data_IF_881374569982
#
_entry.id   IF_881374569982
#
_cell.length_a   1.000
_cell.length_b   1.000
_cell.length_c   1.000
_cell.angle_alpha   90.00
_cell.angle_beta   90.00
_cell.angle_gamma   90.00
#
_symmetry.space_group_name_H-M   'P 1'
#
loop_
_entity.id
_entity.type
_entity.pdbx_description
1 polymer ?
#
# COMPACT_ATOMS: atom_id res chain seq x y z
N UNK A 1 18.99 -3.68 -22.13
CA UNK A 1 18.64 -4.86 -20.87
C UNK A 1 16.95 -5.15 -21.18
N UNK A 2 15.87 -4.02 -20.95
CA UNK A 2 14.55 -4.66 -21.23
C UNK A 2 14.17 -5.36 -23.18
N UNK A 3 14.83 -4.44 -23.74
CA UNK A 3 15.09 -4.53 -25.06
C UNK A 3 15.64 -6.02 -25.56
N UNK A 4 16.39 -6.46 -24.53
CA UNK A 4 17.03 -7.70 -24.92
C UNK A 4 16.93 -8.59 -24.04
N UNK A 5 15.58 -8.48 -23.25
CA UNK A 5 15.02 -9.59 -22.26
C UNK A 5 15.70 -9.91 -21.38
N UNK A 6 17.11 -9.37 -20.81
CA UNK A 6 17.73 -9.94 -20.09
C UNK A 6 17.05 -9.51 -18.04
N UNK A 7 16.57 -8.17 -18.53
CA UNK A 7 16.02 -7.72 -17.69
C UNK A 7 14.42 -7.96 -17.87
N UNK A 8 13.93 -8.39 -16.41
CA UNK A 8 12.83 -8.87 -16.64
C UNK A 8 12.19 -8.11 -15.38
N UNK A 9 10.18 -7.51 -15.29
CA UNK A 9 10.08 -6.20 -14.23
C UNK A 9 9.44 -7.26 -13.61
N UNK A 10 9.09 -7.46 -12.47
CA UNK A 10 7.91 -8.25 -11.73
C UNK A 10 6.54 -7.97 -12.00
N UNK A 11 5.80 -6.90 -12.62
CA UNK A 11 4.93 -7.22 -13.71
C UNK A 11 4.92 -7.52 -14.77
N UNK A 12 5.92 -8.53 -15.38
CA UNK A 12 5.65 -8.94 -16.51
C UNK A 12 4.92 -10.52 -16.07
N UNK A 13 4.54 -10.88 -15.28
CA UNK A 13 3.82 -11.89 -15.14
C UNK A 13 3.08 -11.84 -13.41
N UNK A 14 2.24 -11.24 -13.36
CA UNK A 14 1.41 -10.82 -12.27
C UNK A 14 0.58 -11.80 -11.72
N UNK A 15 0.01 -13.10 -12.30
CA UNK A 15 -0.08 -14.02 -11.48
C UNK A 15 0.89 -15.44 -11.35
N UNK A 16 2.57 -15.15 -11.25
CA UNK A 16 3.10 -16.00 -10.64
C UNK A 16 3.53 -15.78 -9.32
N UNK A 17 3.37 -16.88 -8.72
CA UNK A 17 3.60 -16.50 -6.37
C UNK A 17 4.75 -15.60 -6.59
N UNK A 18 6.16 -15.90 -7.35
CA UNK A 18 7.01 -15.11 -6.93
C UNK A 18 6.57 -13.50 -7.01
N UNK A 19 5.99 -13.07 -7.81
CA UNK A 19 6.08 -11.07 -7.86
C UNK A 19 4.56 -11.15 -7.17
N UNK A 20 3.78 -11.83 -6.22
CA UNK A 20 3.02 -11.38 -5.62
C UNK A 20 3.03 -10.42 -4.50
N UNK A 21 2.56 -9.25 -4.65
CA UNK A 21 2.93 -8.55 -3.67
C UNK A 21 2.31 -8.84 -2.20
N UNK A 22 2.80 -9.29 -1.42
CA UNK A 22 2.77 -9.80 -0.05
C UNK A 22 2.05 -8.51 1.19
N UNK A 23 2.47 -7.59 0.95
CA UNK A 23 1.86 -6.42 2.15
C UNK A 23 1.47 -5.43 1.22
N UNK A 24 0.23 -4.58 2.06
CA UNK A 24 -0.42 -3.43 1.29
C UNK A 24 -0.37 -2.45 2.76
N UNK A 25 0.17 -1.07 2.63
CA UNK A 25 0.17 -0.20 3.18
C UNK A 25 -0.97 0.82 2.74
N UNK A 26 -2.05 0.84 3.30
CA UNK A 26 -2.91 2.07 2.70
C UNK A 26 -2.91 2.67 3.67
N UNK A 27 -2.39 4.22 3.00
CA UNK A 27 -2.13 5.81 4.14
C UNK A 27 -3.30 6.86 4.07
N UNK A 28 -3.79 6.89 4.83
CA UNK A 28 -5.30 7.86 4.49
C UNK A 28 -5.98 7.82 3.31
N UNK A 29 -6.51 6.53 2.03
CA UNK A 29 -6.77 6.52 1.51
C UNK A 29 -8.10 5.29 2.01
N UNK A 30 -9.59 5.47 1.49
CA UNK A 30 -10.68 4.75 0.78
C UNK A 30 -10.57 4.37 -0.29
N UNK A 31 -9.01 3.48 -0.66
CA UNK A 31 -8.96 2.88 -1.64
C UNK A 31 -10.12 1.57 -2.38
N UNK A 32 -10.75 1.01 -0.94
CA UNK A 32 -11.93 -0.05 -1.54
C UNK A 32 -13.05 0.95 -1.60
N UNK A 33 -13.40 1.86 -0.94
CA UNK A 33 -14.45 2.20 -1.49
C UNK A 33 -14.80 3.16 -2.14
N UNK A 34 -13.67 4.54 -2.08
CA UNK A 34 -13.67 5.61 -3.16
C UNK A 34 -13.65 5.77 -4.07
N UNK A 35 -12.22 4.98 -4.56
CA UNK A 35 -11.30 5.18 -5.63
C UNK A 35 -12.03 4.63 -7.36
N UNK A 36 -13.35 4.14 -6.81
CA UNK A 36 -14.81 3.73 -8.18
C UNK A 36 -13.90 2.96 -9.15
N UNK A 37 -12.42 2.57 -9.04
CA UNK A 37 -11.83 1.35 -10.28
C UNK A 37 -11.16 0.04 -9.25
N UNK A 38 -11.37 -0.86 -9.96
CA UNK A 38 -10.39 -2.16 -9.39
C UNK A 38 -10.73 -2.96 -8.32
N UNK A 39 -12.20 -2.08 -7.54
CA UNK A 39 -12.54 -2.81 -6.26
C UNK A 39 -12.89 -4.13 -6.70
N UNK A 40 -13.25 -4.93 -7.55
CA UNK A 40 -13.50 -6.30 -7.65
C UNK A 40 -11.93 -6.99 -7.75
N UNK A 41 -11.28 -5.77 -8.37
CA UNK A 41 -9.65 -7.06 -8.63
C UNK A 41 -9.07 -7.15 -6.92
N UNK A 42 -9.46 -5.93 -6.27
CA UNK A 42 -8.42 -5.64 -4.98
C UNK A 42 -9.36 -7.01 -4.33
N UNK A 43 -10.81 -6.80 -4.24
CA UNK A 43 -11.45 -7.93 -3.07
C UNK A 43 -11.18 -9.72 -3.44
N UNK A 44 -10.96 -9.69 -5.02
CA UNK A 44 -11.41 -11.17 -5.63
C UNK A 44 -9.34 -11.60 -5.78
N UNK A 45 -8.81 -10.67 -6.28
CA UNK A 45 -6.94 -10.78 -6.79
C UNK A 45 -6.39 -11.11 -5.57
N UNK A 46 -6.40 -9.52 -4.83
CA UNK A 46 -5.32 -9.15 -3.72
C UNK A 46 -6.07 -10.18 -2.55
N UNK A 47 -7.09 -9.72 -2.05
CA UNK A 47 -7.32 -10.29 -0.84
C UNK A 47 -8.03 -12.11 -0.88
N UNK A 48 -8.42 -12.28 -2.18
CA UNK A 48 -8.60 -13.67 -2.53
C UNK A 48 -10.49 -13.94 -1.53
N UNK A 49 -11.17 -12.92 -1.60
CA UNK A 49 -12.60 -13.03 -1.11
C UNK A 49 -13.61 -13.94 -2.34
N UNK A 50 -14.17 -14.43 -1.86
CA UNK A 50 -15.21 -15.25 -3.16
C UNK A 50 -16.50 -14.31 -3.26
N UNK A 51 -16.55 -12.77 -4.03
CA UNK A 51 -17.59 -12.06 -3.59
C UNK A 51 -18.38 -12.02 -4.94
N UNK A 52 -19.75 -12.07 -4.82
CA UNK A 52 -20.54 -12.83 -5.57
C UNK A 52 -21.05 -11.41 -6.63
N UNK A 53 -19.89 -10.09 -6.44
CA UNK A 53 -20.15 -9.22 -7.95
C UNK A 53 -19.35 -10.28 -9.09
N UNK A 54 -20.04 -10.95 -9.60
CA UNK A 54 -19.72 -11.83 -10.97
C UNK A 54 -19.68 -10.72 -12.08
N UNK A 55 -18.96 -9.84 -11.93
CA UNK A 55 -19.19 -8.95 -14.04
C UNK A 55 -18.56 -10.58 -14.53
N UNK A 56 -19.16 -10.77 -15.40
CA UNK A 56 -18.62 -11.97 -16.73
C UNK A 56 -17.84 -11.04 -17.12
N UNK A 57 -16.15 -11.65 -17.41
CA UNK A 57 -15.00 -10.90 -17.16
C UNK A 57 -15.34 -10.73 -19.49
N UNK A 58 -15.34 -9.41 -19.58
CA UNK A 58 -15.71 -9.06 -20.70
C UNK A 58 -14.72 -9.45 -21.66
N UNK A 59 -13.27 -9.23 -21.26
CA UNK A 59 -12.10 -10.07 -21.68
C UNK A 59 -12.27 -10.50 -22.27
N UNK A 60 -12.68 -12.00 -21.40
CA UNK A 60 -12.95 -13.60 -22.22
C UNK A 60 -13.82 -13.93 -23.02
N UNK A 61 -14.99 -12.77 -23.47
CA UNK A 61 -15.74 -12.99 -24.60
C UNK A 61 -15.32 -12.42 -26.05
N UNK A 62 -14.56 -11.14 -25.97
CA UNK A 62 -14.28 -10.43 -27.29
C UNK A 62 -13.15 -10.38 -27.96
N UNK A 63 -13.26 -10.13 -29.51
CA UNK A 63 -12.17 -10.21 -29.95
C UNK A 63 -11.00 -9.08 -29.57
N UNK A 64 -11.41 -8.44 -28.47
CA UNK A 64 -10.49 -7.53 -28.22
C UNK A 64 -9.96 -7.66 -26.84
N UNK A 65 -9.93 -9.02 -26.56
CA UNK A 65 -9.14 -9.95 -25.18
C UNK A 65 -7.52 -8.77 -24.97
N UNK A 66 -7.26 -8.25 -24.00
CA UNK A 66 -5.72 -8.00 -23.83
C UNK A 66 -5.18 -9.33 -23.82
N UNK A 67 -4.41 -9.12 -24.09
CA UNK A 67 -3.23 -10.80 -23.94
C UNK A 67 -2.29 -10.78 -23.00
N UNK A 68 -2.24 -9.92 -21.75
CA UNK A 68 -1.73 -9.92 -20.47
C UNK A 68 -2.94 -9.83 -20.04
N UNK A 69 -4.02 -9.75 -19.03
CA UNK A 69 -4.88 -9.36 -18.14
C UNK A 69 -5.88 -10.89 -18.30
N UNK A 70 -5.19 -11.76 -17.17
CA UNK A 70 -5.51 -12.90 -16.58
C UNK A 70 -6.65 -12.72 -16.02
N UNK A 71 -7.99 -12.98 -16.44
CA UNK A 71 -9.12 -12.76 -15.29
C UNK A 71 -9.44 -13.85 -14.47
N UNK A 72 -9.86 -14.43 -13.74
CA UNK A 72 -10.43 -15.67 -12.94
C UNK A 72 -11.50 -15.61 -12.74
N UNK A 73 -12.20 -15.99 -12.57
CA UNK A 73 -13.62 -16.13 -12.01
C UNK A 73 -13.93 -16.69 -10.74
N UNK A 74 -13.19 -17.10 -10.43
CA UNK A 74 -12.66 -17.38 -8.37
C UNK A 74 -10.96 -17.30 -8.70
N UNK A 75 -10.24 -16.05 -7.59
CA UNK A 75 -9.17 -16.09 -7.52
C UNK A 75 -8.53 -17.06 -6.54
N UNK A 76 -7.89 -18.45 -6.96
CA UNK A 76 -6.88 -19.58 -6.31
C UNK A 76 -6.26 -19.20 -4.89
N UNK A 77 -6.34 -18.46 -4.99
CA UNK A 77 -5.67 -17.61 -3.20
C UNK A 77 -5.42 -16.08 -3.72
N UNK A 78 -5.66 -15.27 -2.22
CA UNK A 78 -5.40 -13.79 -2.24
C UNK A 78 -4.04 -13.53 -2.59
N UNK A 79 -3.09 -12.45 -3.29
CA UNK A 79 -2.35 -12.41 -3.46
C UNK A 79 -1.64 -11.52 -2.43
N UNK A 80 -2.09 -11.21 -1.61
CA UNK A 80 -1.48 -10.36 -0.12
C UNK A 80 -1.72 -11.25 1.32
N UNK A 81 -0.95 -11.43 1.92
CA UNK A 81 -0.44 -11.83 3.33
C UNK A 81 -0.70 -10.83 4.62
N UNK A 82 -0.48 -9.59 4.04
CA UNK A 82 -1.12 -8.76 5.19
C UNK A 82 -1.22 -6.92 4.50
N UNK A 83 -2.55 -6.71 5.32
CA UNK A 83 -3.30 -5.19 5.01
C UNK A 83 -3.26 -4.68 5.81
N UNK A 84 -2.58 -3.23 5.75
CA UNK A 84 -2.43 -2.24 6.66
C UNK A 84 -3.32 -1.23 6.74
N UNK A 85 -4.02 -0.58 7.51
CA UNK A 85 -4.63 0.67 6.79
C UNK A 85 -4.39 1.61 8.46
N UNK A 86 -3.51 2.81 7.84
CA UNK A 86 -3.54 4.19 8.62
C UNK A 86 -4.16 5.08 8.19
N UNK A 87 -5.68 5.53 9.36
CA UNK A 87 -6.45 6.37 8.40
C UNK A 87 -6.97 6.94 10.30
N UNK A 88 -7.23 8.01 10.05
CA UNK A 88 -8.20 9.01 11.02
C UNK A 88 -9.63 8.54 10.88
N UNK A 89 -10.23 7.65 10.10
CA UNK A 89 -11.69 7.13 10.01
C UNK A 89 -11.69 5.96 9.55
N UNK A 90 -12.29 5.22 9.98
CA UNK A 90 -13.18 4.16 9.96
C UNK A 90 -13.61 4.03 8.66
N UNK A 91 -12.99 3.74 7.83
CA UNK A 91 -13.17 3.55 5.73
C UNK A 91 -13.72 2.24 6.26
N UNK A 92 -14.04 2.27 4.66
CA UNK A 92 -14.12 0.74 4.45
C UNK A 92 -13.36 0.07 4.02
N UNK A 93 -12.09 0.35 3.54
CA UNK A 93 -11.06 -0.34 3.30
C UNK A 93 -10.13 -0.44 4.74
N UNK A 94 -10.20 0.15 6.00
CA UNK A 94 -10.35 -0.49 7.17
C UNK A 94 -10.92 -1.37 7.35
N UNK A 95 -11.90 -1.95 7.12
CA UNK A 95 -13.30 -2.77 7.67
C UNK A 95 -12.35 -4.59 7.12
N UNK A 96 -11.90 -4.18 5.59
CA UNK A 96 -10.98 -5.10 5.26
C UNK A 96 -9.62 -5.52 5.66
N UNK A 97 -9.08 -4.62 6.39
CA UNK A 97 -7.20 -4.47 6.76
C UNK A 97 -7.62 -5.36 8.20
N UNK A 98 -6.28 -6.09 8.26
CA UNK A 98 -6.00 -7.15 9.09
C UNK A 98 -5.74 -6.38 10.12
N UNK A 99 -4.57 -4.79 10.15
CA UNK A 99 -4.58 -4.36 11.30
C UNK A 99 -4.91 -2.69 10.74
N UNK A 100 -5.33 -2.33 11.63
CA UNK A 100 -5.74 -0.51 11.28
C UNK A 100 -5.04 0.04 12.53
N UNK A 101 -4.34 0.83 12.48
CA UNK A 101 -3.57 1.75 13.44
C UNK A 101 -4.15 3.80 12.88
N UNK A 102 -4.61 3.54 13.96
CA UNK A 102 -5.52 4.99 14.23
C UNK A 102 -4.69 6.25 14.44
N UNK A 103 -4.37 7.24 13.04
CA UNK A 103 -3.60 8.16 12.66
C UNK A 103 -4.58 9.25 13.06
N UNK A 104 -3.38 10.53 13.60
CA UNK A 104 -4.23 12.01 14.20
C UNK A 104 -4.48 12.67 13.24
N UNK A 105 -5.81 13.42 13.27
CA UNK A 105 -6.08 14.43 12.44
C UNK A 105 -4.91 15.47 12.33
N UNK A 106 -5.48 16.74 11.43
CA UNK A 106 -4.59 18.13 11.05
C UNK A 106 -4.25 18.61 12.30
N UNK A 107 -5.38 18.15 12.92
CA UNK A 107 -5.81 19.53 14.24
C UNK A 107 -4.98 18.43 15.65
N UNK A 108 -4.90 17.55 15.29
CA UNK A 108 -4.18 16.83 16.54
C UNK A 108 -2.52 16.40 16.84
N UNK A 109 -1.62 16.93 15.21
CA UNK A 109 -0.36 16.50 15.28
C UNK A 109 0.38 17.85 14.65
N UNK A 110 2.14 17.78 14.80
CA UNK A 110 2.34 18.59 14.20
C UNK A 110 3.11 17.85 13.01
N UNK A 111 3.45 19.16 11.95
CA UNK A 111 3.83 18.39 10.92
C UNK A 111 4.20 19.60 9.56
N UNK A 112 4.46 19.32 8.58
CA UNK A 112 4.97 20.18 7.33
C UNK A 112 4.08 19.91 6.03
N UNK A 113 3.39 21.11 5.64
CA UNK A 113 2.41 20.68 4.88
C UNK A 113 3.17 21.78 3.45
N UNK A 114 2.84 21.23 2.72
CA UNK A 114 3.63 21.70 1.04
C UNK A 114 2.17 21.57 0.41
N UNK A 115 2.30 22.23 -0.88
CA UNK A 115 1.26 22.43 -1.87
C UNK A 115 2.66 22.16 -3.55
N UNK A 116 1.80 21.30 -4.50
CA UNK A 116 2.63 21.47 -5.53
C UNK A 116 2.15 22.98 -6.39
N UNK A 117 1.13 23.84 -5.62
CA UNK A 117 0.71 24.98 -6.22
C UNK A 117 1.71 26.21 -5.81
N UNK A 118 2.45 26.46 -4.45
CA UNK A 118 3.60 27.20 -4.79
C UNK A 118 4.89 26.75 -3.71
N UNK A 119 6.16 26.95 -4.06
CA UNK A 119 7.25 26.44 -3.40
C UNK A 119 7.27 27.21 -1.80
N UNK A 120 6.47 27.22 -0.52
CA UNK A 120 6.49 27.23 0.58
C UNK A 120 6.58 26.14 0.95
N UNK A 121 6.82 26.25 2.16
CA UNK A 121 6.56 24.94 3.43
C UNK A 121 5.95 25.83 4.16
N UNK A 122 4.61 25.07 4.86
CA UNK A 122 3.76 25.36 6.14
C UNK A 122 4.15 25.05 7.09
N UNK A 123 4.90 25.45 8.22
CA UNK A 123 4.17 24.61 9.49
C UNK A 123 3.00 24.42 9.71
N UNK A 124 2.03 23.10 10.18
CA UNK A 124 0.93 22.83 10.51
C UNK A 124 1.31 22.37 11.84
N UNK A 125 0.84 23.20 13.04
CA UNK A 125 0.84 22.80 14.12
C UNK A 125 -0.43 22.69 14.94
N UNK A 126 -0.16 21.64 15.81
CA UNK A 126 -1.54 20.98 16.63
C UNK A 126 -2.59 22.08 17.17
N UNK A 127 -3.33 21.79 17.29
CA UNK A 127 -4.52 23.01 18.23
C UNK A 127 -5.43 22.07 19.18
N UNK A 128 -4.44 20.53 19.44
CA UNK A 128 -5.49 19.99 20.34
C UNK A 128 -4.08 18.68 20.43
N UNK A 129 -4.44 17.79 21.52
CA UNK A 129 -3.67 16.33 21.34
C UNK A 129 -4.68 15.56 21.09
N UNK A 130 -3.56 14.55 20.81
CA UNK A 130 -4.68 13.34 19.74
C UNK A 130 -4.97 12.29 20.98
N UNK A 131 -6.30 12.43 20.61
CA UNK A 131 -7.29 11.55 21.26
C UNK A 131 -6.98 9.82 21.04
N UNK A 132 -7.47 9.21 22.28
CA UNK A 132 -7.04 7.58 22.14
C UNK A 132 -5.76 7.55 22.26
N UNK A 133 -5.96 6.09 21.25
CA UNK A 133 -4.32 5.42 20.83
C UNK A 133 -4.26 5.98 19.22
N UNK A 134 -4.38 7.09 19.45
CA UNK A 134 -4.28 8.03 17.96
C UNK A 134 -2.70 8.34 17.89
N UNK A 135 -1.78 8.05 17.17
CA UNK A 135 -0.34 8.85 16.81
C UNK A 135 -0.36 9.33 15.48
N UNK A 136 0.97 10.57 15.30
CA UNK A 136 0.66 11.13 14.10
C UNK A 136 1.63 10.19 13.19
N UNK A 137 1.36 10.37 12.03
CA UNK A 137 1.85 9.31 10.90
C UNK A 137 3.07 9.38 11.00
N UNK A 138 3.98 10.15 11.43
CA UNK A 138 5.25 10.24 11.69
C UNK A 138 5.77 8.82 12.85
N UNK A 139 5.26 9.05 13.96
CA UNK A 139 5.67 8.40 15.01
C UNK A 139 5.17 6.89 14.75
N UNK A 140 3.66 6.38 13.70
CA UNK A 140 3.56 5.28 12.99
C UNK A 140 5.08 4.69 12.65
N UNK A 141 4.95 5.17 11.57
CA UNK A 141 6.47 4.98 10.20
C UNK A 141 7.34 4.72 11.26
N UNK A 142 8.32 5.43 12.13
CA UNK A 142 8.95 5.59 12.94
C UNK A 142 9.20 4.33 13.47
N UNK A 143 8.06 4.23 14.14
CA UNK A 143 7.90 2.80 15.07
C UNK A 143 7.86 1.91 14.06
N UNK A 144 7.21 1.69 12.93
CA UNK A 144 7.61 0.69 11.84
C UNK A 144 8.79 0.13 11.73
N UNK A 145 9.42 1.03 11.57
CA UNK A 145 10.76 0.92 10.95
C UNK A 145 12.16 0.82 12.24
N UNK A 146 11.59 1.43 13.21
CA UNK A 146 12.39 0.41 14.33
C UNK A 146 12.11 -0.45 14.83
N UNK A 147 10.86 -1.00 14.15
CA UNK A 147 10.91 -3.01 14.43
C UNK A 147 11.53 -3.48 13.44
N UNK A 148 11.27 -2.87 11.75
CA UNK A 148 11.95 -3.68 11.06
C UNK A 148 13.67 -3.67 11.14
N UNK A 149 14.13 -2.48 11.38
CA UNK A 149 15.34 -2.35 11.88
C UNK A 149 16.06 -3.40 13.40
N UNK A 150 15.78 -3.92 14.19
CA UNK A 150 15.58 -4.29 15.23
C UNK A 150 15.20 -6.03 14.45
N UNK A 151 14.49 -6.36 13.83
CA UNK A 151 14.08 -7.78 13.29
C UNK A 151 14.57 -7.63 11.98
N UNK A 152 15.56 -7.23 11.27
CA UNK A 152 16.59 -7.25 10.05
C UNK A 152 17.37 -7.93 10.42
N UNK A 153 18.32 -8.07 11.34
CA UNK A 153 19.34 -8.70 11.38
C UNK A 153 19.34 -10.29 11.18
N UNK A 154 19.97 -10.91 10.11
CA UNK A 154 20.12 -12.29 9.80
C UNK A 154 18.85 -12.61 8.69
N UNK A 155 17.90 -11.67 8.36
CA UNK A 155 17.07 -11.57 7.71
C UNK A 155 17.40 -10.86 6.07
N UNK A 156 17.73 -9.53 6.34
CA UNK A 156 18.36 -8.75 5.43
C UNK A 156 19.64 -8.40 5.02
N UNK A 157 20.22 -8.99 4.32
CA UNK A 157 21.90 -8.66 3.26
C UNK A 157 22.50 -9.10 4.62
N UNK A 158 23.54 -8.23 4.56
CA UNK A 158 25.09 -7.78 5.39
C UNK A 158 24.63 -6.92 5.37
N UNK A 159 25.35 -5.37 6.85
CA UNK A 159 25.42 -4.39 7.33
C UNK A 159 26.21 -3.51 6.75
N UNK A 160 26.30 -3.86 4.95
CA UNK A 160 27.28 -3.07 4.07
C UNK A 160 25.57 -2.83 3.12
N UNK A 161 24.71 -2.94 3.13
CA UNK A 161 23.69 -2.18 2.72
C UNK A 161 23.18 -0.94 3.39
N UNK A 162 24.24 -0.27 3.34
CA UNK A 162 23.41 1.31 4.15
C UNK A 162 22.44 1.98 3.24
N UNK A 163 21.24 2.28 3.66
CA UNK A 163 20.91 3.30 2.97
C UNK A 163 21.43 4.98 3.31
N UNK A 164 22.16 5.73 2.22
CA UNK A 164 23.09 6.61 2.49
C UNK A 164 22.47 7.54 2.55
N UNK A 165 21.32 8.36 3.78
CA UNK A 165 21.00 9.52 4.02
C UNK A 165 21.61 10.57 3.37
N UNK A 166 20.54 11.88 2.44
CA UNK A 166 21.25 12.45 1.90
C UNK A 166 22.33 13.66 2.94
N UNK A 167 22.32 13.54 4.29
CA UNK A 167 23.08 14.14 5.17
C UNK A 167 24.41 14.04 4.94
N UNK A 168 24.52 12.47 4.96
CA UNK A 168 25.97 11.93 4.40
C UNK A 168 26.85 12.28 3.21
N UNK A 169 26.14 13.31 2.19
CA UNK A 169 26.94 13.51 0.90
C UNK A 169 27.13 14.83 0.94
N UNK A 170 28.00 14.83 1.98
CA UNK A 170 29.23 16.21 1.81
C UNK A 170 30.30 16.19 1.27
#
# INVERSE_FOLDING_TARGET
GLKSGALKLSCEDPDAPQNFPRNLFVWRSNLLGASGKGHEYFLKHLIGTKHGVQGKNLGEMGEQKPREVKWHDEAPEGKLDLIVTIDFRMSSTCMYSDIVLPTATWYEKNDLNTSDMHPFIHPLTAAVDPLWECRSDWEIFKGIARECSRLSPGHLGVEKDVVLVPLMHD
#
